data_IF_539282935980
#
_entry.id   IF_539282935980
#
_cell.length_a   1.000
_cell.length_b   1.000
_cell.length_c   1.000
_cell.angle_alpha   90.00
_cell.angle_beta   90.00
_cell.angle_gamma   90.00
#
_symmetry.space_group_name_H-M   'P 1'
#
loop_
_entity.id
_entity.type
_entity.pdbx_description
1 polymer ?
#
# COMPACT_ATOMS: atom_id res chain seq x y z
N UNK A 1 41.25 0.96 1.55
CA UNK A 1 40.07 0.69 1.87
C UNK A 1 39.69 0.91 1.58
N UNK A 2 39.58 0.89 1.53
CA UNK A 2 39.04 0.46 1.48
C UNK A 2 38.41 0.83 1.26
N UNK A 3 37.85 0.83 1.23
CA UNK A 3 36.68 0.84 1.07
C UNK A 3 36.02 0.86 0.80
N UNK A 4 36.07 0.52 1.37
CA UNK A 4 35.07 0.60 1.39
C UNK A 4 34.81 0.39 1.54
N UNK A 5 34.74 0.93 1.81
CA UNK A 5 33.56 0.98 2.34
C UNK A 5 33.20 1.15 2.41
N UNK A 6 33.81 1.65 2.08
CA UNK A 6 32.73 1.72 1.90
C UNK A 6 31.62 1.79 1.68
N UNK A 7 32.20 1.94 1.40
CA UNK A 7 31.42 1.57 0.73
C UNK A 7 30.43 0.82 0.82
N UNK A 8 30.09 1.01 1.35
CA UNK A 8 29.34 0.23 2.35
C UNK A 8 28.47 0.82 2.39
N UNK A 9 28.46 1.74 3.81
CA UNK A 9 27.29 2.10 4.38
C UNK A 9 27.02 3.17 3.65
N UNK A 10 27.37 3.40 2.39
CA UNK A 10 26.79 4.00 1.09
C UNK A 10 24.91 3.66 0.93
N UNK A 11 25.47 2.43 0.68
CA UNK A 11 24.26 1.30 0.09
C UNK A 11 22.92 1.91 0.76
N UNK A 12 23.12 2.63 2.54
CA UNK A 12 21.90 2.70 2.76
C UNK A 12 21.58 3.88 2.74
N UNK A 13 22.36 4.39 2.09
CA UNK A 13 21.69 5.88 2.01
C UNK A 13 21.05 6.35 0.63
N UNK A 14 21.20 5.07 -0.38
CA UNK A 14 20.55 5.14 -1.54
C UNK A 14 18.73 4.87 -1.09
N UNK A 15 18.61 3.97 -0.03
CA UNK A 15 17.53 3.98 0.38
C UNK A 15 16.94 5.45 0.70
N UNK A 16 17.04 6.29 1.67
CA UNK A 16 17.71 7.43 1.82
C UNK A 16 16.75 8.39 0.82
N UNK A 17 18.22 7.87 -0.79
CA UNK A 17 17.41 9.13 -1.72
C UNK A 17 15.97 9.04 -2.33
N UNK A 18 15.66 7.89 -1.86
CA UNK A 18 14.37 7.80 -2.91
C UNK A 18 13.45 8.52 -2.17
N UNK A 19 12.99 8.69 -0.61
CA UNK A 19 12.52 10.05 -0.41
C UNK A 19 11.41 9.14 0.45
N UNK A 20 11.72 8.34 0.24
CA UNK A 20 10.06 7.24 1.22
C UNK A 20 10.72 6.28 2.15
N UNK A 21 9.84 6.07 3.13
CA UNK A 21 9.78 5.01 3.88
C UNK A 21 8.09 4.21 4.32
N UNK A 22 8.29 3.22 5.07
CA UNK A 22 7.30 2.49 4.99
C UNK A 22 6.16 3.04 6.01
N UNK A 23 4.92 3.36 6.18
CA UNK A 23 4.29 4.02 7.28
C UNK A 23 3.97 3.07 8.09
N UNK A 24 4.23 3.84 9.37
CA UNK A 24 3.56 3.15 10.65
C UNK A 24 2.36 3.50 11.68
N UNK A 25 2.52 5.34 10.84
CA UNK A 25 0.63 5.60 11.57
C UNK A 25 -0.31 4.91 11.58
N UNK A 26 -1.22 5.10 12.55
CA UNK A 26 -2.32 4.29 13.09
C UNK A 26 -3.52 4.34 12.04
N UNK A 27 -3.98 3.44 11.22
CA UNK A 27 -5.10 4.06 10.66
C UNK A 27 -6.65 4.00 11.31
N UNK A 28 -7.58 4.71 10.72
CA UNK A 28 -8.72 4.60 11.11
C UNK A 28 -9.20 3.16 11.25
N UNK A 29 -8.90 2.39 10.12
CA UNK A 29 -9.20 0.64 10.05
C UNK A 29 -8.62 0.12 9.37
N UNK A 30 -8.63 -1.71 9.39
CA UNK A 30 -7.65 -2.37 8.62
C UNK A 30 -8.77 -3.31 8.07
N UNK A 31 -8.57 -4.05 6.30
CA UNK A 31 -8.96 -4.38 6.15
C UNK A 31 -8.52 -5.90 5.40
N UNK A 32 -8.80 -6.90 5.29
CA UNK A 32 -8.44 -7.77 4.06
C UNK A 32 -8.54 -7.67 3.24
N UNK A 33 -8.05 -7.77 1.92
CA UNK A 33 -8.62 -7.38 0.28
C UNK A 33 -10.55 -8.10 0.53
N UNK A 34 -10.43 -9.02 0.64
CA UNK A 34 -11.46 -9.93 0.33
C UNK A 34 -12.92 -9.42 0.89
N UNK A 35 -12.38 -8.68 2.23
CA UNK A 35 -13.69 -8.13 2.68
C UNK A 35 -13.73 -6.41 2.64
N UNK A 36 -13.13 -5.65 1.62
CA UNK A 36 -13.36 -4.34 1.45
C UNK A 36 -14.47 -3.61 1.28
N UNK A 37 -14.78 -4.41 -0.03
CA UNK A 37 -15.84 -4.39 -0.29
C UNK A 37 -17.14 -4.19 0.06
N UNK A 38 -17.37 -5.54 1.37
CA UNK A 38 -18.55 -4.99 2.12
C UNK A 38 -18.36 -4.46 3.58
N UNK A 39 -16.94 -4.25 3.85
CA UNK A 39 -16.97 -3.53 5.28
C UNK A 39 -16.17 -2.10 5.18
N UNK A 40 -15.71 -1.94 3.69
CA UNK A 40 -14.89 -0.46 3.92
C UNK A 40 -15.41 0.60 3.13
N UNK A 41 -17.01 0.45 2.87
CA UNK A 41 -17.59 1.28 2.37
C UNK A 41 -18.06 2.53 2.65
N UNK A 42 -18.04 2.79 4.47
CA UNK A 42 -18.28 3.64 4.81
C UNK A 42 -17.08 4.76 5.17
N UNK A 43 -16.11 4.42 4.50
CA UNK A 43 -15.02 4.98 4.76
C UNK A 43 -14.64 5.78 3.39
N UNK A 44 -15.43 5.52 2.40
CA UNK A 44 -15.30 6.08 1.21
C UNK A 44 -15.43 7.57 1.19
N UNK A 45 -14.67 8.59 0.92
CA UNK A 45 -14.58 10.07 0.58
C UNK A 45 -14.09 10.50 2.05
N UNK A 46 -13.93 9.89 2.86
CA UNK A 46 -14.11 10.09 4.58
C UNK A 46 -12.34 11.04 4.80
N UNK A 47 -11.38 10.56 4.17
CA UNK A 47 -9.75 11.50 3.71
C UNK A 47 -9.32 10.82 5.40
N UNK A 48 -10.02 9.32 5.74
CA UNK A 48 -8.88 8.65 6.83
C UNK A 48 -8.56 7.54 6.08
N UNK A 49 -7.39 7.24 7.13
CA UNK A 49 -6.65 6.15 6.44
C UNK A 49 -6.92 5.16 6.61
N UNK A 50 -6.74 3.91 5.97
CA UNK A 50 -7.16 2.77 6.11
C UNK A 50 -6.10 2.17 5.35
N UNK A 51 -5.76 0.27 6.05
CA UNK A 51 -4.98 -0.53 5.79
C UNK A 51 -5.69 -1.66 5.12
N UNK A 52 -5.27 -1.98 3.89
CA UNK A 52 -5.19 -3.30 2.81
C UNK A 52 -4.27 -4.32 2.93
N UNK A 53 -4.55 -5.43 3.46
CA UNK A 53 -3.67 -6.34 3.02
C UNK A 53 -4.24 -7.31 1.99
N UNK A 54 -3.56 -6.98 0.87
CA UNK A 54 -3.80 -8.41 -0.34
C UNK A 54 -2.74 -9.06 -0.71
N UNK A 55 -3.07 -9.72 -2.30
CA UNK A 55 -1.97 -10.29 -2.80
C UNK A 55 -1.82 -9.24 -4.28
N UNK A 56 -0.75 -8.64 -4.42
CA UNK A 56 -0.19 -8.23 -5.73
C UNK A 56 -0.53 -9.14 -6.90
N UNK A 57 -1.56 -8.19 -7.90
CA UNK A 57 -2.05 -9.05 -9.19
C UNK A 57 -1.41 -8.46 -10.63
N UNK A 58 -0.57 -7.28 -10.30
CA UNK A 58 -0.36 -6.78 -11.65
C UNK A 58 0.02 -5.31 -10.72
N UNK A 59 1.33 -4.97 -11.25
CA UNK A 59 2.20 -3.66 -11.12
C UNK A 59 1.61 -3.06 -12.72
N UNK A 60 1.94 -1.59 -12.50
CA UNK A 60 1.79 -0.86 -13.60
C UNK A 60 2.69 0.53 -13.32
N UNK A 61 3.88 0.44 -13.72
CA UNK A 61 4.86 1.65 -13.65
C UNK A 61 5.35 1.90 -15.41
N UNK A 62 4.70 1.72 -15.67
CA UNK A 62 5.07 1.83 -17.69
C UNK A 62 4.94 3.03 -17.82
N UNK A 63 4.51 4.38 -17.55
CA UNK A 63 4.55 5.62 -17.48
C UNK A 63 5.02 6.00 -16.84
N UNK A 64 5.85 6.84 -16.63
CA UNK A 64 6.71 7.69 -15.52
C UNK A 64 5.78 8.19 -14.79
N UNK A 65 4.52 8.44 -14.94
CA UNK A 65 3.81 8.92 -13.96
C UNK A 65 2.73 8.34 -13.29
N UNK A 66 3.21 6.82 -13.33
CA UNK A 66 2.15 5.68 -12.99
C UNK A 66 2.76 5.34 -11.98
N UNK A 67 2.50 4.91 -10.77
CA UNK A 67 2.74 4.22 -9.41
C UNK A 67 1.12 3.01 -8.92
N UNK A 68 0.79 2.58 -10.44
CA UNK A 68 -0.18 1.60 -9.57
C UNK A 68 0.02 -0.03 -9.37
N UNK A 69 -0.49 -0.37 -8.23
CA UNK A 69 -0.53 -1.78 -8.18
C UNK A 69 -1.76 -2.50 -7.70
N UNK A 70 -2.16 -3.47 -8.43
CA UNK A 70 -3.49 -4.35 -8.10
C UNK A 70 -3.43 -5.06 -7.25
N UNK A 71 -3.96 -5.37 -6.68
CA UNK A 71 -4.56 -6.54 -5.25
C UNK A 71 -5.59 -7.16 -5.91
N UNK A 72 -5.49 -8.63 -5.55
CA UNK A 72 -6.67 -9.25 -5.79
C UNK A 72 -8.05 -8.95 -5.46
N UNK A 73 -8.99 -8.98 -5.84
CA UNK A 73 -10.41 -8.21 -5.41
C UNK A 73 -10.88 -7.39 -6.23
N UNK A 74 -10.02 -7.19 -6.96
CA UNK A 74 -10.29 -5.86 -7.96
C UNK A 74 -9.95 -4.73 -7.41
N UNK A 75 -9.01 -4.49 -6.40
CA UNK A 75 -9.03 -3.31 -5.74
C UNK A 75 -7.40 -2.63 -6.45
N UNK A 76 -7.62 -1.22 -6.71
CA UNK A 76 -6.44 -0.15 -7.32
C UNK A 76 -5.64 0.38 -6.16
N UNK A 77 -4.34 0.13 -6.32
CA UNK A 77 -4.19 1.21 -5.15
C UNK A 77 -2.81 2.54 -6.06
N UNK A 78 -2.89 3.82 -5.90
CA UNK A 78 -2.27 4.46 -6.93
C UNK A 78 -1.30 4.94 -5.51
N UNK A 79 -0.12 4.63 -5.54
CA UNK A 79 1.11 4.46 -4.82
C UNK A 79 1.74 5.95 -4.59
N UNK A 80 2.26 7.08 -3.79
CA UNK A 80 2.30 8.42 -4.12
C UNK A 80 3.69 8.10 -4.41
N UNK A 81 4.13 7.03 -4.77
CA UNK A 81 5.91 7.15 -4.69
C UNK A 81 6.05 5.98 -6.13
N UNK A 82 6.05 6.49 -7.11
CA UNK A 82 6.81 5.19 -8.57
C UNK A 82 7.33 4.07 -7.70
N UNK A 83 8.79 4.61 -7.02
CA UNK A 83 9.75 3.69 -6.46
C UNK A 83 9.23 2.65 -5.44
N UNK A 84 7.64 3.04 -4.95
CA UNK A 84 7.30 2.25 -3.70
C UNK A 84 6.21 0.71 -4.58
N UNK A 85 5.81 1.50 -6.03
CA UNK A 85 5.52 0.32 -6.54
C UNK A 85 6.36 -0.43 -7.45
N UNK A 86 7.37 -0.05 -7.89
CA UNK A 86 8.87 -1.02 -8.10
C UNK A 86 9.16 -1.65 -7.11
N UNK A 87 8.81 -1.58 -6.02
CA UNK A 87 9.58 -2.76 -4.93
C UNK A 87 8.20 -4.04 -5.01
N UNK A 88 7.19 -3.87 -5.65
CA UNK A 88 6.27 -4.63 -5.57
C UNK A 88 6.37 -5.81 -6.79
N UNK A 89 6.02 -6.71 -6.38
CA UNK A 89 6.14 -7.91 -7.56
C UNK A 89 4.61 -9.06 -7.44
N UNK A 90 4.39 -9.51 -8.30
CA UNK A 90 3.34 -10.32 -8.81
C UNK A 90 3.26 -11.37 -7.92
N UNK A 91 2.29 -11.65 -6.93
CA UNK A 91 2.27 -12.69 -6.08
C UNK A 91 2.22 -12.17 -4.60
N UNK A 92 3.36 -11.22 -4.62
CA UNK A 92 3.63 -10.52 -3.30
C UNK A 92 2.11 -10.18 -2.36
N UNK A 93 2.68 -10.51 -1.01
CA UNK A 93 1.21 -9.92 0.10
C UNK A 93 1.83 -8.58 0.46
N UNK A 94 1.04 -7.57 0.43
CA UNK A 94 1.82 -6.36 0.71
C UNK A 94 0.57 -6.18 1.76
N UNK A 95 0.87 -4.47 2.46
CA UNK A 95 -0.08 -4.02 3.25
C UNK A 95 -0.06 -2.38 2.89
N UNK A 96 -1.22 -1.94 2.37
CA UNK A 96 -1.28 -0.69 1.87
C UNK A 96 -2.26 0.38 2.75
N UNK A 97 -1.41 0.90 2.91
CA UNK A 97 -2.22 2.73 3.55
C UNK A 97 -2.78 3.47 2.84
N UNK A 98 -4.10 3.91 2.53
CA UNK A 98 -4.44 4.84 2.16
C UNK A 98 -5.89 5.65 2.39
N UNK A 99 -6.51 6.53 1.52
CA UNK A 99 -7.39 6.86 1.10
C UNK A 99 -8.74 6.22 0.23
N UNK A 100 -9.72 5.99 0.89
CA UNK A 100 -10.68 5.21 -0.03
C UNK A 100 -11.35 5.93 -0.91
N UNK A 101 -11.44 6.13 -2.30
CA UNK A 101 -11.73 6.79 -2.79
C UNK A 101 -13.15 6.32 -3.64
N UNK A 102 -12.95 5.32 -4.07
CA UNK A 102 -14.14 4.46 -4.75
C UNK A 102 -14.29 2.81 -3.90
N UNK A 103 -15.46 2.53 -3.89
CA UNK A 103 -15.65 1.56 -3.33
C UNK A 103 -16.91 0.65 -3.75
N UNK A 104 -17.09 0.08 -5.14
CA UNK A 104 -18.27 -0.56 -5.18
C UNK A 104 -17.84 -1.99 -6.11
N UNK A 105 -18.87 -2.29 -6.72
CA UNK A 105 -19.26 -3.93 -7.08
C UNK A 105 -17.63 -3.70 -8.12
N UNK A 106 -17.51 -2.97 -9.25
CA UNK A 106 -16.82 -2.82 -10.23
C UNK A 106 -15.48 -2.33 -9.70
N UNK A 107 -15.12 -1.50 -8.83
CA UNK A 107 -14.04 -1.03 -8.89
C UNK A 107 -13.73 -0.21 -6.66
N UNK A 108 -12.39 -0.68 -6.42
CA UNK A 108 -12.35 -0.02 -4.99
C UNK A 108 -10.98 0.40 -5.56
N UNK A 109 -10.70 1.80 -5.29
CA UNK A 109 -10.15 2.55 -5.32
C UNK A 109 -9.31 3.43 -4.15
N UNK A 110 -7.83 3.22 -3.80
CA UNK A 110 -7.10 3.33 -2.79
C UNK A 110 -5.88 4.34 -3.27
N UNK A 111 -6.46 5.98 -2.46
CA UNK A 111 -5.46 6.79 -3.77
C UNK A 111 -5.36 8.27 -2.92
N UNK A 112 -4.43 8.49 -2.13
CA UNK A 112 -3.19 8.55 -2.25
C UNK A 112 -3.07 7.42 -1.64
N UNK A 113 -1.65 6.10 -1.74
CA UNK A 113 -1.75 5.33 -0.74
C UNK A 113 0.36 5.12 -0.79
N UNK A 114 0.34 4.47 0.31
CA UNK A 114 1.81 4.19 0.55
C UNK A 114 1.52 2.70 0.84
N UNK A 115 2.95 2.13 1.07
CA UNK A 115 3.36 0.87 1.59
C UNK A 115 3.16 1.15 2.85
N UNK A 116 2.89 0.06 3.50
CA UNK A 116 2.85 0.22 4.99
C UNK A 116 4.08 -1.15 5.40
N UNK A 117 4.38 -1.13 6.41
CA UNK A 117 5.56 -2.23 7.16
C UNK A 117 5.05 -3.29 7.33
N UNK A 118 5.21 -4.42 6.74
CA UNK A 118 4.45 -5.50 7.27
C UNK A 118 4.54 -6.69 8.73
N UNK A 119 5.56 -5.90 9.09
CA UNK A 119 5.83 -5.93 10.61
C UNK A 119 5.22 -5.44 11.87
N UNK A 120 4.66 -4.00 11.15
CA UNK A 120 3.67 -3.21 11.95
C UNK A 120 1.90 -4.55 12.03
N UNK A 121 1.81 -3.53 13.64
CA UNK A 121 0.38 -4.31 13.71
C UNK A 121 -0.55 -4.16 12.87
N UNK A 122 -1.64 -5.67 12.31
CA UNK A 122 -2.23 -5.35 11.51
C UNK A 122 -3.53 -6.34 12.41
N UNK A 123 -4.60 -5.70 12.50
CA UNK A 123 -6.04 -6.15 13.41
C UNK A 123 -7.41 -5.63 12.75
N UNK A 124 -7.46 -6.64 11.23
CA UNK A 124 -8.40 -6.33 10.19
C UNK A 124 -9.58 -5.97 11.13
N UNK A 125 -10.80 -5.02 10.14
CA UNK A 125 -12.05 -5.61 11.04
C UNK A 125 -12.74 -6.54 10.93
N UNK A 126 -13.32 -7.20 11.88
CA UNK A 126 -14.58 -8.33 12.18
C UNK A 126 -15.54 -7.93 11.82
N UNK A 127 -16.32 -9.04 10.97
CA UNK A 127 -17.77 -8.16 10.91
C UNK A 127 -18.82 -7.75 12.15
N UNK A 128 -19.34 -6.52 11.75
CA UNK A 128 -19.78 -6.91 13.68
C UNK A 128 -21.34 -6.72 13.59
N UNK A 129 -21.56 -7.23 14.61
CA UNK A 129 -22.79 -7.27 14.58
C UNK A 129 -23.74 -6.12 14.70
N UNK A 130 -24.89 -5.75 14.24
CA UNK A 130 -25.70 -4.84 14.71
C UNK A 130 -26.94 -5.24 15.68
#
# INVERSE_FOLDING_TARGET
>A
MKQILITIGVVLLIGCSEGWVLDYHDPAAQFLAKDVTTKAKPYVGRHVKITIKGIVTKVNINDPNSSLIYLKEGIECNLKIRAMASTCKVGDTVYVDGFLKRCDEDKVLLEPATLRDPTAKFAPKKTVKQ
#
